data_IF_092513738032
#
_entry.id   IF_092513738032
#
_cell.length_a   1.000
_cell.length_b   1.000
_cell.length_c   1.000
_cell.angle_alpha   90.00
_cell.angle_beta   90.00
_cell.angle_gamma   90.00
#
_symmetry.space_group_name_H-M   'P 1'
#
loop_
_entity.id
_entity.type
_entity.pdbx_description
1 polymer ?
#
# COMPACT_ATOMS: atom_id res chain seq x y z
N UNK A 1 -20.71 2.87 1.41
CA UNK A 1 -20.13 4.53 1.81
C UNK A 1 -20.99 5.28 2.89
N UNK A 2 -21.32 4.74 3.82
CA UNK A 2 -21.68 5.33 5.30
C UNK A 2 -20.51 5.98 5.78
N UNK A 3 -19.34 5.33 5.78
CA UNK A 3 -17.65 6.06 6.15
C UNK A 3 -17.30 6.35 5.44
N UNK A 4 -16.80 7.16 4.79
CA UNK A 4 -16.34 7.41 3.78
C UNK A 4 -14.41 8.38 4.13
N UNK A 5 -14.10 8.82 3.48
CA UNK A 5 -12.46 9.59 3.93
C UNK A 5 -12.76 10.25 5.01
N UNK A 6 -12.35 10.44 6.30
CA UNK A 6 -10.38 9.12 6.45
C UNK A 6 -11.33 8.12 7.31
N UNK A 7 -12.40 7.42 7.48
CA UNK A 7 -12.83 6.63 8.61
C UNK A 7 -11.97 5.41 8.64
N UNK A 8 -11.91 4.77 7.17
CA UNK A 8 -11.27 3.65 7.06
C UNK A 8 -9.69 3.52 7.35
N UNK A 9 -9.08 5.01 7.54
CA UNK A 9 -7.65 4.66 7.60
C UNK A 9 -8.20 5.39 9.22
N UNK A 10 -8.40 6.15 9.87
CA UNK A 10 -8.66 5.79 11.40
C UNK A 10 -8.78 4.78 12.03
N UNK A 11 -9.98 3.62 11.57
CA UNK A 11 -9.83 2.38 11.89
C UNK A 11 -8.25 1.92 11.94
N UNK A 12 -8.23 1.98 10.94
CA UNK A 12 -6.75 0.89 10.70
C UNK A 12 -5.76 1.45 11.37
N UNK A 13 -5.45 2.88 12.24
CA UNK A 13 -4.49 3.93 12.74
C UNK A 13 -4.85 2.99 14.07
N UNK A 14 -6.12 3.18 14.41
CA UNK A 14 -6.83 2.87 16.04
C UNK A 14 -6.59 1.40 15.96
N UNK A 15 -6.28 0.70 15.25
CA UNK A 15 -5.91 -1.05 15.61
C UNK A 15 -4.77 -1.00 15.55
N UNK A 16 -3.86 -0.24 14.76
CA UNK A 16 -2.19 -0.55 14.82
C UNK A 16 -1.55 -0.21 16.27
N UNK A 17 -2.32 0.98 16.68
CA UNK A 17 -1.60 1.67 17.95
C UNK A 17 -2.61 0.76 18.80
N UNK A 18 -3.35 0.04 19.18
CA UNK A 18 -3.87 -0.93 20.42
C UNK A 18 -3.82 -2.39 20.33
N UNK A 19 -2.69 -2.47 18.84
CA UNK A 19 -2.45 -4.29 18.90
C UNK A 19 -1.50 -4.85 20.05
N UNK A 20 -0.56 -3.96 20.49
CA UNK A 20 0.10 -4.34 21.55
C UNK A 20 -0.78 -4.82 22.73
N UNK A 21 -1.45 -4.03 23.23
CA UNK A 21 -2.87 -4.47 24.39
C UNK A 21 -3.66 -5.08 24.40
N UNK A 22 -4.29 -5.36 23.02
CA UNK A 22 -5.04 -6.70 22.72
C UNK A 22 -3.91 -7.71 22.69
N UNK A 23 -3.44 -7.60 21.94
CA UNK A 23 -2.34 -9.30 22.03
C UNK A 23 -1.82 -9.84 23.54
N UNK A 24 -2.05 -8.61 24.25
CA UNK A 24 -0.89 -9.06 25.46
C UNK A 24 -2.60 -9.67 26.39
N UNK A 25 -3.75 -8.46 26.33
CA UNK A 25 -4.83 -8.97 26.78
C UNK A 25 -5.41 -10.27 26.57
N UNK A 26 -5.08 -10.89 25.56
CA UNK A 26 -5.41 -12.24 25.12
C UNK A 26 -4.63 -13.74 24.90
N UNK A 27 -3.34 -13.09 25.80
CA UNK A 27 -2.18 -14.14 26.31
C UNK A 27 -1.03 -14.51 25.20
N UNK A 28 -1.16 -13.97 23.96
CA UNK A 28 -0.41 -14.10 23.30
C UNK A 28 0.95 -14.06 22.44
N UNK A 29 1.97 -14.63 22.88
CA UNK A 29 2.81 -14.83 22.16
C UNK A 29 3.70 -13.92 20.71
N UNK A 30 4.44 -13.00 20.79
CA UNK A 30 4.66 -12.19 19.64
C UNK A 30 5.71 -11.67 19.62
N UNK A 31 7.19 -10.95 18.68
CA UNK A 31 7.70 -10.04 18.95
C UNK A 31 6.99 -8.81 18.71
N UNK A 32 8.15 -7.73 19.54
CA UNK A 32 7.54 -6.33 19.88
C UNK A 32 7.99 -5.45 18.19
N UNK A 33 7.46 -6.62 17.21
CA UNK A 33 7.88 -5.86 15.59
C UNK A 33 6.95 -5.65 15.32
N UNK A 34 6.75 -4.14 14.13
CA UNK A 34 5.61 -4.03 13.68
C UNK A 34 5.50 -3.71 12.07
N UNK A 35 5.10 -4.11 11.06
CA UNK A 35 5.17 -4.29 9.41
C UNK A 35 3.67 -4.20 9.12
N UNK A 36 2.86 -2.97 8.35
CA UNK A 36 2.30 -2.88 7.86
C UNK A 36 2.00 -3.57 6.36
N UNK A 37 0.89 -4.27 5.89
CA UNK A 37 1.12 -4.70 4.67
C UNK A 37 -0.42 -4.46 3.88
N UNK A 38 -0.44 -3.92 2.94
CA UNK A 38 -1.83 -4.13 2.06
C UNK A 38 -1.73 -4.01 0.69
N UNK A 39 -2.33 -4.54 -0.24
CA UNK A 39 -2.72 -4.58 -1.23
C UNK A 39 -3.96 -3.80 -1.94
N UNK A 40 -3.47 -3.08 -2.91
CA UNK A 40 -4.45 -2.00 -2.93
C UNK A 40 -4.76 -1.13 -2.78
N UNK A 41 -6.12 -0.63 -2.17
CA UNK A 41 -6.72 0.11 -1.29
C UNK A 41 -5.52 -0.26 -0.23
N UNK A 42 -5.58 -1.00 0.25
CA UNK A 42 -4.93 -1.89 1.55
C UNK A 42 -3.45 -1.18 1.39
N UNK A 43 -2.65 -1.35 0.51
CA UNK A 43 -1.52 -0.20 0.24
C UNK A 43 -1.73 1.15 0.46
N UNK A 44 -2.53 1.67 0.16
CA UNK A 44 -2.18 3.01 0.46
C UNK A 44 -3.00 3.28 1.83
N UNK A 45 -3.74 2.48 3.19
CA UNK A 45 -3.67 2.62 4.30
C UNK A 45 -2.36 2.44 4.84
N UNK A 46 -1.54 0.96 4.28
CA UNK A 46 -0.11 0.73 4.84
C UNK A 46 0.66 2.42 4.68
N UNK A 47 0.54 1.98 3.45
CA UNK A 47 1.33 3.66 3.06
C UNK A 47 1.29 5.08 4.07
N UNK A 48 0.10 5.03 4.42
CA UNK A 48 -0.48 6.45 4.70
C UNK A 48 0.28 6.48 6.37
N UNK A 49 -0.32 5.14 6.68
CA UNK A 49 0.08 4.85 8.19
C UNK A 49 1.44 4.89 8.52
N UNK A 50 1.95 4.90 7.39
CA UNK A 50 4.19 4.86 7.94
C UNK A 50 4.39 5.90 7.30
N UNK A 51 3.61 6.71 6.31
CA UNK A 51 4.10 8.17 6.79
C UNK A 51 3.76 8.77 8.07
N UNK A 52 2.87 8.62 8.59
CA UNK A 52 2.10 9.50 9.86
C UNK A 52 3.18 9.04 10.96
N UNK A 53 3.44 7.52 10.95
CA UNK A 53 4.49 6.65 11.77
C UNK A 53 5.91 7.32 12.05
N UNK A 54 6.41 8.05 11.21
CA UNK A 54 7.62 8.91 10.85
C UNK A 54 7.64 9.54 12.24
N UNK A 55 6.43 10.34 12.85
CA UNK A 55 6.16 11.27 14.09
C UNK A 55 5.92 11.11 14.84
N UNK A 56 4.84 9.47 14.73
CA UNK A 56 4.64 8.94 16.21
C UNK A 56 5.12 8.08 16.61
N UNK A 57 5.53 7.76 18.20
CA UNK A 57 6.18 6.92 18.41
C UNK A 57 5.66 6.13 18.92
N UNK A 58 4.06 6.16 19.22
CA UNK A 58 3.16 5.02 19.73
C UNK A 58 3.15 3.99 18.15
N UNK A 59 3.69 4.48 17.21
CA UNK A 59 3.01 3.39 15.85
C UNK A 59 4.01 3.16 15.60
N UNK A 60 5.32 2.05 16.55
CA UNK A 60 6.86 2.13 15.88
C UNK A 60 6.77 1.05 14.53
N UNK A 61 6.25 1.67 13.64
CA UNK A 61 6.59 0.54 12.22
C UNK A 61 8.15 0.75 11.61
N UNK A 62 8.47 -0.68 11.51
CA UNK A 62 9.23 -1.32 11.43
C UNK A 62 9.79 -1.43 9.54
N UNK A 63 8.45 -1.80 8.90
CA UNK A 63 9.03 -2.42 7.51
C UNK A 63 7.35 -2.16 7.09
N UNK A 64 7.33 -2.03 5.89
CA UNK A 64 5.84 -1.86 4.69
C UNK A 64 6.19 -2.68 3.71
N UNK A 65 4.83 -3.39 3.18
CA UNK A 65 4.62 -4.25 2.46
C UNK A 65 3.45 -3.51 1.64
N UNK A 66 4.02 -2.88 0.35
CA UNK A 66 2.52 -2.79 -0.73
C UNK A 66 2.56 -3.08 -1.67
N UNK A 67 1.45 -3.81 -2.23
CA UNK A 67 1.29 -4.47 -2.81
C UNK A 67 0.13 -3.99 -4.02
N UNK A 68 0.58 -3.48 -5.45
CA UNK A 68 0.40 -2.63 -6.42
C UNK A 68 -0.99 -1.95 -5.68
N UNK A 69 0.08 -1.06 -4.86
CA UNK A 69 -0.64 -0.31 -4.02
C UNK A 69 -1.85 1.06 -5.11
N UNK A 70 -2.26 1.62 -4.38
CA UNK A 70 -3.32 3.07 -4.79
C UNK A 70 -1.92 3.98 -4.30
N UNK A 71 -1.68 4.79 -4.45
CA UNK A 71 -0.77 5.68 -3.80
C UNK A 71 -1.32 7.25 -4.22
N UNK A 72 -1.75 7.83 -5.46
CA UNK A 72 -2.22 8.74 -5.91
C UNK A 72 -3.86 9.14 -6.51
N UNK A 73 -4.84 9.43 -5.66
CA UNK A 73 -5.81 9.56 -5.66
C UNK A 73 -6.50 10.49 -6.80
N UNK A 74 -5.53 11.33 -7.67
CA UNK A 74 -5.57 12.14 -8.87
C UNK A 74 -6.04 11.48 -9.83
N UNK A 75 -5.44 9.98 -10.26
CA UNK A 75 -5.25 9.44 -11.31
C UNK A 75 -4.94 10.21 -12.65
N UNK A 76 -3.39 10.99 -12.41
CA UNK A 76 -3.15 11.36 -13.42
C UNK A 76 -1.85 10.77 -13.93
N UNK A 77 -1.78 9.58 -13.83
CA UNK A 77 -0.51 9.09 -14.00
C UNK A 77 -0.79 8.19 -15.71
N UNK A 78 0.35 7.87 -16.46
CA UNK A 78 0.29 7.52 -17.84
C UNK A 78 -0.52 6.20 -17.80
N UNK A 79 -0.37 5.20 -16.94
CA UNK A 79 -0.72 3.76 -16.48
C UNK A 79 -2.54 4.01 -16.89
N UNK A 80 -2.46 4.77 -15.70
CA UNK A 80 -4.65 4.86 -15.66
C UNK A 80 -4.96 4.83 -17.32
N UNK A 81 -4.48 5.73 -18.35
CA UNK A 81 -4.91 5.54 -19.58
C UNK A 81 -4.42 4.23 -20.45
N UNK A 82 -3.18 3.93 -20.11
CA UNK A 82 -2.99 2.24 -20.92
C UNK A 82 -3.42 1.20 -20.71
N UNK A 83 -3.40 1.15 -19.00
CA UNK A 83 -3.94 -0.04 -18.71
C UNK A 83 -5.52 0.20 -18.02
N UNK A 84 -6.30 1.23 -18.31
CA UNK A 84 -7.17 1.03 -17.44
C UNK A 84 -8.59 1.15 -18.02
N UNK A 85 -8.03 -0.25 -18.99
CA UNK A 85 -9.55 -0.70 -19.57
C UNK A 85 -8.90 -2.38 -20.06
N UNK A 86 -9.63 -3.61 -19.64
CA UNK A 86 -9.68 -4.55 -20.13
C UNK A 86 -8.73 -5.58 -19.55
N UNK A 87 -8.10 -5.15 -18.28
CA UNK A 87 -6.92 -5.78 -17.60
C UNK A 87 -7.48 -5.47 -16.32
N UNK A 88 -8.72 -6.58 -15.75
CA UNK A 88 -9.59 -6.44 -14.63
C UNK A 88 -10.60 -5.19 -13.95
N UNK A 89 -8.86 -4.43 -13.26
CA UNK A 89 -8.96 -3.17 -12.53
C UNK A 89 -9.06 -1.86 -14.06
N UNK A 90 -10.96 -1.46 -13.60
CA UNK A 90 -10.57 -0.16 -15.25
C UNK A 90 -10.99 1.10 -14.21
N UNK A 91 -10.11 1.95 -15.43
CA UNK A 91 -10.23 3.49 -14.70
C UNK A 91 -11.59 3.72 -14.07
N UNK A 92 -12.62 3.90 -14.65
CA UNK A 92 -13.67 4.45 -14.51
C UNK A 92 -14.00 3.66 -13.03
N UNK A 93 -13.85 2.54 -13.02
CA UNK A 93 -14.32 1.55 -11.65
C UNK A 93 -13.07 2.09 -10.33
N UNK A 94 -12.05 2.99 -10.84
CA UNK A 94 -11.37 3.41 -9.59
C UNK A 94 -11.71 5.11 -9.50
N UNK A 95 -12.21 5.53 -10.10
CA UNK A 95 -12.62 6.39 -10.22
C UNK A 95 -14.32 6.58 -9.83
N UNK A 96 -14.84 5.79 -9.76
CA UNK A 96 -16.19 5.22 -8.86
C UNK A 96 -15.86 5.16 -7.42
N UNK A 97 -14.70 4.28 -7.03
CA UNK A 97 -14.17 3.98 -5.63
C UNK A 97 -14.03 5.56 -5.02
N UNK A 98 -13.21 6.37 -5.75
CA UNK A 98 -12.48 7.67 -4.91
C UNK A 98 -14.27 8.15 -4.67
N UNK A 99 -15.11 8.06 -5.53
CA UNK A 99 -16.22 9.31 -5.75
C UNK A 99 -16.88 8.72 -3.96
N UNK A 100 -17.08 7.53 -3.83
CA UNK A 100 -17.61 7.22 -2.88
C UNK A 100 -16.88 7.19 -1.75
N UNK A 101 -15.71 7.37 -1.62
CA UNK A 101 -14.82 7.66 -0.72
C UNK A 101 -14.63 8.84 -0.05
N UNK A 102 -14.14 9.57 -1.30
CA UNK A 102 -14.24 11.32 -0.92
C UNK A 102 -15.56 11.81 -0.93
N UNK A 103 -16.47 12.35 0.01
CA UNK A 103 -17.55 12.55 -0.79
C UNK A 103 -18.32 14.39 0.11
N UNK A 104 -16.72 14.79 0.45
CA UNK A 104 -16.78 15.94 1.00
C UNK A 104 -15.92 16.83 0.64
N UNK A 105 -15.52 17.00 -0.83
CA UNK A 105 -14.74 18.01 -1.50
C UNK A 105 -12.91 17.82 -0.76
N UNK A 106 -13.00 16.81 -0.23
CA UNK A 106 -11.33 16.52 0.03
C UNK A 106 -10.17 17.24 -0.39
N UNK A 107 -9.28 17.64 -0.61
CA UNK A 107 -8.31 17.78 -0.95
C UNK A 107 -7.39 15.99 -1.76
N UNK A 108 -7.67 15.59 -2.39
CA UNK A 108 -7.37 13.74 -3.09
C UNK A 108 -5.88 14.09 -3.07
N UNK A 109 -5.09 15.12 -3.50
CA UNK A 109 -3.50 15.15 -3.63
C UNK A 109 -2.81 15.22 -2.09
N UNK A 110 -3.42 15.88 -1.47
CA UNK A 110 -3.14 16.19 0.16
C UNK A 110 -3.53 14.98 0.86
N UNK A 111 -4.34 14.09 0.54
CA UNK A 111 -4.90 12.48 0.75
C UNK A 111 -3.78 12.14 0.65
N UNK A 112 -3.16 11.51 -0.78
CA UNK A 112 -2.63 10.71 -1.37
C UNK A 112 -1.07 10.81 -0.72
N UNK A 113 -0.67 8.90 -0.34
CA UNK A 113 0.49 8.59 -0.38
C UNK A 113 1.85 9.16 -1.09
N UNK A 114 1.56 9.01 -2.05
CA UNK A 114 2.24 9.38 -3.20
C UNK A 114 3.40 11.27 -2.33
N UNK A 115 2.31 11.95 -2.29
CA UNK A 115 2.58 13.07 -2.03
C UNK A 115 2.73 13.89 -0.69
N UNK A 116 2.66 12.66 0.32
CA UNK A 116 2.75 13.00 1.74
C UNK A 116 4.57 13.51 2.19
N UNK A 117 4.78 13.98 3.11
CA UNK A 117 6.25 13.79 3.45
C UNK A 117 7.05 12.56 4.14
N UNK A 118 8.25 12.74 3.04
CA UNK A 118 9.18 11.04 3.13
C UNK A 118 10.31 12.15 3.79
N UNK A 119 10.72 11.26 4.96
CA UNK A 119 12.14 10.89 5.03
C UNK A 119 12.88 9.77 5.40
N UNK A 120 13.81 9.77 6.29
CA UNK A 120 14.77 8.88 6.55
C UNK A 120 14.32 7.89 7.82
N UNK A 121 13.26 8.13 7.96
CA UNK A 121 12.59 7.65 8.90
C UNK A 121 11.46 6.91 8.89
N UNK A 122 10.77 7.15 7.23
CA UNK A 122 10.05 5.76 6.70
C UNK A 122 10.33 4.65 7.05
N UNK A 123 9.79 3.42 7.35
CA UNK A 123 10.00 2.22 7.18
C UNK A 123 10.97 1.49 6.13
N UNK A 124 11.43 0.57 6.60
CA UNK A 124 12.11 -0.05 5.32
C UNK A 124 10.79 -0.70 4.38
N UNK A 125 10.81 -0.40 3.17
CA UNK A 125 9.36 -0.81 1.81
C UNK A 125 9.94 -1.68 0.93
N UNK A 126 9.26 -2.66 1.16
CA UNK A 126 8.71 -3.33 -0.18
C UNK A 126 7.89 -3.59 -0.94
N UNK A 127 7.82 -2.48 -2.17
CA UNK A 127 7.01 -2.36 -3.20
C UNK A 127 6.58 -3.23 -4.03
N UNK A 128 5.43 -3.84 -5.01
CA UNK A 128 4.92 -5.04 -5.45
C UNK A 128 4.25 -4.36 -6.56
N UNK A 129 4.77 -4.45 -8.32
CA UNK A 129 3.82 -3.73 -9.09
C UNK A 129 3.91 -4.51 -10.28
N UNK A 130 2.95 -4.54 -10.72
CA UNK A 130 2.83 -5.36 -11.82
C UNK A 130 2.20 -4.53 -13.07
N UNK A 131 2.96 -5.00 -14.56
CA UNK A 131 2.72 -3.92 -15.62
C UNK A 131 1.42 -3.53 -16.01
N UNK A 132 0.42 -4.52 -16.23
CA UNK A 132 -1.00 -4.45 -16.98
C UNK A 132 -1.78 -3.93 -15.49
N UNK A 133 -1.34 -2.80 -15.02
CA UNK A 133 -2.30 -2.43 -13.87
C UNK A 133 -2.50 -1.13 -14.27
N UNK A 134 -3.26 -0.27 -13.61
CA UNK A 134 -3.26 1.23 -13.99
C UNK A 134 -2.84 2.01 -12.77
N UNK A 135 -2.49 1.11 -11.66
CA UNK A 135 -1.99 1.81 -10.36
C UNK A 135 -0.57 1.79 -11.07
N UNK A 136 0.54 1.54 -12.14
CA UNK A 136 1.68 0.72 -11.83
C UNK A 136 2.44 2.09 -11.68
N UNK A 137 2.46 3.11 -12.17
CA UNK A 137 3.21 4.31 -12.39
C UNK A 137 3.33 4.76 -11.20
N UNK A 138 2.32 5.17 -10.40
CA UNK A 138 2.09 5.55 -8.86
C UNK A 138 2.76 5.17 -7.98
N UNK A 139 3.22 3.45 -8.15
CA UNK A 139 4.04 2.72 -7.55
C UNK A 139 5.04 3.19 -7.75
N UNK A 140 5.94 3.15 -9.22
CA UNK A 140 7.25 3.48 -10.24
C UNK A 140 7.64 4.37 -9.20
N UNK A 141 6.51 5.62 -9.50
CA UNK A 141 6.94 6.69 -8.72
C UNK A 141 7.06 7.38 -7.19
N UNK A 142 6.37 6.03 -6.47
CA UNK A 142 6.89 5.96 -5.23
C UNK A 142 7.95 5.61 -4.63
N UNK A 143 8.38 4.38 -5.29
CA UNK A 143 10.27 3.64 -5.42
C UNK A 143 10.71 5.11 -5.83
N UNK A 144 10.73 6.15 -6.50
CA UNK A 144 11.52 6.17 -7.18
C UNK A 144 11.99 7.77 -5.83
N UNK A 145 10.80 7.82 -5.36
CA UNK A 145 10.97 9.06 -3.93
C UNK A 145 11.51 8.41 -3.11
N UNK A 146 11.29 6.84 -2.49
CA UNK A 146 11.97 6.43 -1.59
C UNK A 146 13.46 6.46 -1.57
N UNK A 147 13.90 6.03 -3.16
CA UNK A 147 14.63 5.84 -3.56
C UNK A 147 15.82 7.26 -2.97
N UNK A 148 15.50 8.48 -3.70
CA UNK A 148 15.50 10.04 -3.83
C UNK A 148 15.78 10.15 -2.26
N UNK A 149 15.30 9.91 -1.36
CA UNK A 149 15.02 10.48 0.32
C UNK A 149 15.98 9.23 1.02
N UNK A 150 16.34 8.45 0.30
CA UNK A 150 17.42 7.12 1.22
C UNK A 150 16.61 6.42 1.75
N UNK A 151 15.30 6.38 1.99
CA UNK A 151 14.92 5.33 2.58
C UNK A 151 14.99 3.73 1.91
N UNK A 152 15.24 2.73 2.78
CA UNK A 152 15.63 1.33 2.28
C UNK A 152 14.29 1.36 1.70
N UNK A 153 14.65 0.43 0.23
CA UNK A 153 13.57 0.28 -0.63
C UNK A 153 13.95 -0.88 -1.60
N UNK A 154 12.88 -2.18 -1.57
CA UNK A 154 13.33 -2.99 -2.45
C UNK A 154 11.64 -2.85 -3.43
N UNK A 155 12.02 -2.91 -4.88
CA UNK A 155 11.16 -3.26 -5.82
C UNK A 155 10.97 -4.49 -6.20
N UNK A 156 9.91 -5.54 -6.32
CA UNK A 156 9.67 -6.42 -7.75
C UNK A 156 8.52 -5.61 -8.16
N UNK A 157 8.89 -6.24 -9.47
CA UNK A 157 8.10 -5.95 -11.20
C UNK A 157 7.63 -7.05 -11.03
N UNK A 158 6.26 -7.63 -11.85
CA UNK A 158 5.78 -8.32 -12.68
C UNK A 158 5.72 -8.03 -14.08
N UNK A 159 5.81 -8.46 -15.05
CA UNK A 159 6.21 -7.61 -16.52
C UNK A 159 4.99 -8.16 -17.19
N UNK A 160 4.54 -9.88 -16.33
CA UNK A 160 3.15 -10.25 -17.32
C UNK A 160 1.71 -10.49 -16.61
N UNK A 161 2.08 -9.81 -15.33
CA UNK A 161 0.65 -9.58 -14.45
C UNK A 161 -0.47 -8.62 -14.47
N UNK A 162 -1.51 -8.29 -13.88
CA UNK A 162 -2.34 -7.79 -14.21
C UNK A 162 -2.65 -6.91 -12.93
N UNK A 163 -3.50 -6.23 -12.43
CA UNK A 163 -3.95 -5.76 -11.00
C UNK A 163 -4.12 -6.70 -10.59
N UNK A 164 -4.64 -7.27 -9.00
CA UNK A 164 -5.39 -8.12 -8.30
C UNK A 164 -4.96 -9.64 -7.91
N UNK A 165 -3.66 -9.76 -9.37
CA UNK A 165 -3.64 -11.30 -9.60
C UNK A 165 -3.34 -12.25 -8.54
N UNK A 166 -2.79 -11.73 -6.99
CA UNK A 166 -2.97 -12.39 -6.06
C UNK A 166 -4.47 -12.99 -5.61
N UNK A 167 -5.58 -12.32 -6.05
CA UNK A 167 -6.96 -13.12 -6.15
C UNK A 167 -7.48 -13.76 -7.08
N UNK A 168 -6.27 -14.09 -7.75
CA UNK A 168 -6.57 -15.27 -8.97
C UNK A 168 -5.18 -16.41 -9.40
N UNK A 169 -5.17 -16.91 -7.87
CA UNK A 169 -3.62 -17.76 -7.85
C UNK A 169 -3.77 -19.00 -8.18
N UNK A 170 -5.11 -19.11 -9.00
CA UNK A 170 -5.53 -20.34 -10.14
C UNK A 170 -5.24 -20.30 -11.10
N UNK A 171 -4.88 -18.82 -11.64
CA UNK A 171 -4.63 -18.68 -12.98
C UNK A 171 -3.49 -17.75 -12.91
N UNK A 172 -2.83 -17.46 -12.23
CA UNK A 172 -1.16 -17.24 -11.83
C UNK A 172 -0.72 -18.19 -10.58
N UNK A 173 -0.57 -18.99 -10.89
CA UNK A 173 0.42 -19.87 -9.15
C UNK A 173 1.76 -18.95 -9.03
N UNK A 174 2.48 -19.31 -10.04
CA UNK A 174 3.90 -19.03 -9.90
C UNK A 174 4.23 -17.86 -9.44
N UNK A 175 3.27 -16.57 -9.80
CA UNK A 175 3.12 -15.17 -9.38
C UNK A 175 2.94 -14.93 -7.95
N UNK A 176 1.87 -16.06 -7.78
CA UNK A 176 1.67 -15.20 -6.57
C UNK A 176 2.45 -15.95 -5.39
N UNK A 177 3.27 -17.58 -5.64
CA UNK A 177 4.06 -18.18 -4.55
C UNK A 177 5.61 -17.07 -4.64
N UNK A 178 5.58 -16.57 -6.02
CA UNK A 178 6.92 -15.42 -6.15
C UNK A 178 6.75 -14.23 -5.26
N UNK A 179 5.19 -13.53 -5.34
CA UNK A 179 4.92 -12.61 -4.08
C UNK A 179 5.17 -13.23 -2.55
N UNK A 180 4.50 -14.25 -2.35
CA UNK A 180 4.86 -14.89 -0.97
C UNK A 180 6.04 -15.43 -0.61
N UNK A 181 7.12 -15.36 -1.53
CA UNK A 181 8.13 -15.74 -1.59
C UNK A 181 9.53 -14.80 -0.99
N UNK A 182 8.82 -13.14 -1.79
CA UNK A 182 9.47 -12.09 -1.70
C UNK A 182 8.96 -11.04 -0.46
N UNK A 183 8.03 -11.67 0.01
CA UNK A 183 7.41 -10.67 1.22
C UNK A 183 8.03 -11.67 2.60
N UNK A 184 8.17 -12.71 2.39
CA UNK A 184 8.92 -13.97 3.39
C UNK A 184 10.02 -13.43 3.92
N UNK A 185 10.68 -13.37 2.72
CA UNK A 185 12.18 -12.91 2.99
C UNK A 185 12.36 -11.75 3.11
N UNK A 186 11.40 -10.21 2.36
CA UNK A 186 11.49 -9.24 3.06
C UNK A 186 11.57 -9.27 4.76
N UNK A 187 10.35 -9.72 4.95
CA UNK A 187 10.05 -9.52 6.34
C UNK A 187 10.79 -10.28 7.76
N UNK A 188 11.78 -11.16 7.11
CA UNK A 188 12.19 -12.13 7.87
C UNK A 188 14.36 -11.23 7.74
N UNK A 189 14.32 -10.59 7.24
CA UNK A 189 15.71 -9.93 7.01
C UNK A 189 16.38 -10.37 6.24
N UNK A 190 16.28 -11.62 5.54
CA UNK A 190 16.72 -12.27 4.20
C UNK A 190 17.24 -10.92 2.68
#
# INVERSE_FOLDING_TARGET
PEYPYPFGLEDCHSVARHLWPVLDAQGRRYQRRLALAGDSGGGTFAATLSALAQNDQRLPVEKQVLIYPSLDYTLNHPSVTENGKGYLLEAERIAWYFQHYFQHGEDRRGASPLFMPVSNRLPETLVISAEYCPLRDEALAYVQRLNDTGVPCRHRHFDDMIHAYLNLESLAPDACAATYREIAAFLNGD
#
